data_IF_189056752844
#
_entry.id   IF_189056752844
#
_cell.length_a   1.000
_cell.length_b   1.000
_cell.length_c   1.000
_cell.angle_alpha   90.00
_cell.angle_beta   90.00
_cell.angle_gamma   90.00
#
_symmetry.space_group_name_H-M   'P 1'
#
loop_
_entity.id
_entity.type
_entity.pdbx_description
1 polymer ?
#
# COMPACT_ATOMS: atom_id res chain seq x y z
N UNK A 1 -23.38 -17.78 13.93
CA UNK A 1 -24.53 -17.49 13.83
C UNK A 1 -23.96 -16.15 13.58
N UNK A 2 -24.28 -16.10 12.02
CA UNK A 2 -23.62 -14.34 11.00
C UNK A 2 -24.70 -13.64 10.79
N UNK A 3 -26.35 -13.70 11.56
CA UNK A 3 -26.95 -12.33 11.27
C UNK A 3 -27.56 -11.53 12.38
N UNK A 4 -26.12 -10.84 12.84
CA UNK A 4 -26.12 -9.58 12.65
C UNK A 4 -26.07 -8.11 12.23
N UNK A 5 -27.04 -7.23 12.33
CA UNK A 5 -26.88 -5.94 11.94
C UNK A 5 -25.73 -5.15 11.64
N UNK A 6 -24.99 -4.89 10.36
CA UNK A 6 -23.77 -4.18 10.25
C UNK A 6 -24.37 -2.68 9.76
N UNK A 7 -23.30 -1.81 10.63
CA UNK A 7 -23.52 -0.35 10.31
C UNK A 7 -22.37 -0.26 9.29
N UNK A 8 -22.13 0.92 8.71
CA UNK A 8 -21.22 1.39 7.54
C UNK A 8 -20.94 2.83 7.91
N UNK A 9 -19.58 3.04 8.22
CA UNK A 9 -19.00 4.29 8.73
C UNK A 9 -17.86 4.64 7.74
N UNK A 10 -17.81 5.60 6.90
CA UNK A 10 -16.57 6.11 6.13
C UNK A 10 -16.03 7.37 6.96
N UNK A 11 -14.89 7.02 7.05
CA UNK A 11 -13.65 7.98 8.01
C UNK A 11 -13.02 8.57 6.62
N UNK A 12 -12.64 9.98 6.45
CA UNK A 12 -12.67 10.74 4.96
C UNK A 12 -11.31 11.43 5.47
N UNK A 13 -10.35 10.95 5.22
CA UNK A 13 -8.83 11.47 5.63
C UNK A 13 -8.00 12.53 4.29
N UNK A 14 -8.56 12.65 3.08
CA UNK A 14 -8.21 13.39 2.00
C UNK A 14 -8.37 14.61 2.63
N UNK A 15 -7.59 15.76 2.04
CA UNK A 15 -6.98 17.26 2.14
C UNK A 15 -8.26 18.16 1.54
N UNK A 16 -8.91 17.41 0.94
CA UNK A 16 -10.66 18.42 0.32
C UNK A 16 -11.58 18.78 1.27
N UNK A 17 -11.71 19.72 1.64
CA UNK A 17 -12.73 20.14 2.70
C UNK A 17 -14.55 19.63 2.23
N UNK A 18 -14.57 19.85 0.78
CA UNK A 18 -15.79 19.81 0.65
C UNK A 18 -16.33 18.58 0.10
N UNK A 19 -15.32 17.44 -0.07
CA UNK A 19 -15.82 16.23 -0.89
C UNK A 19 -16.53 15.39 0.82
N UNK A 20 -17.47 15.01 0.70
CA UNK A 20 -18.21 14.92 2.00
C UNK A 20 -19.34 13.85 1.01
N UNK A 21 -18.85 12.95 0.58
CA UNK A 21 -20.01 11.87 -0.14
C UNK A 21 -20.79 11.13 1.44
N UNK A 22 -22.17 11.41 1.34
CA UNK A 22 -23.33 10.16 2.62
C UNK A 22 -23.55 9.33 1.67
N UNK A 23 -23.47 8.66 0.51
CA UNK A 23 -24.64 8.50 -0.04
C UNK A 23 -23.87 7.82 -1.59
N UNK A 24 -23.55 6.12 -2.05
CA UNK A 24 -23.38 5.47 -3.18
C UNK A 24 -24.62 5.07 -4.19
N UNK A 25 -24.34 5.53 -5.65
CA UNK A 25 -25.91 4.91 -6.16
C UNK A 25 -24.71 4.12 -7.85
N UNK A 26 -25.39 3.62 -7.80
CA UNK A 26 -25.26 2.72 -9.07
C UNK A 26 -26.10 2.22 -9.85
N UNK A 27 -26.50 2.67 -11.07
CA UNK A 27 -27.69 2.03 -12.02
C UNK A 27 -27.44 1.43 -13.57
N UNK A 28 -27.79 0.37 -13.43
CA UNK A 28 -27.79 -0.78 -15.39
C UNK A 28 -28.88 -0.75 -15.13
N UNK A 29 -29.05 -0.49 -16.54
CA UNK A 29 -30.64 -0.80 -16.57
C UNK A 29 -32.13 -1.04 -16.01
N UNK A 30 -32.02 -0.02 -15.27
CA UNK A 30 -32.86 0.17 -14.39
C UNK A 30 -32.88 -0.89 -13.29
N UNK A 31 -31.83 -1.07 -13.42
CA UNK A 31 -31.77 -1.58 -11.42
C UNK A 31 -30.55 -0.69 -10.99
N UNK A 32 -31.20 -0.30 -9.51
CA UNK A 32 -30.35 0.76 -8.88
C UNK A 32 -30.27 -0.07 -7.39
N UNK A 33 -28.54 0.43 -6.84
CA UNK A 33 -28.22 0.08 -5.84
C UNK A 33 -27.88 1.55 -5.29
N UNK A 34 -28.43 1.98 -4.26
CA UNK A 34 -28.10 2.81 -3.30
C UNK A 34 -27.76 2.45 -1.72
N UNK A 35 -26.99 3.31 -0.96
CA UNK A 35 -26.24 3.08 -0.25
C UNK A 35 -26.00 4.09 0.96
N UNK A 36 -26.54 4.55 1.73
CA UNK A 36 -26.29 6.21 2.34
C UNK A 36 -25.88 5.00 4.08
N UNK A 37 -24.72 5.95 3.74
CA UNK A 37 -23.97 5.89 5.10
C UNK A 37 -23.09 7.21 6.15
N UNK A 38 -22.91 6.54 7.73
CA UNK A 38 -22.50 7.94 7.92
C UNK A 38 -20.92 8.03 7.50
N UNK A 39 -20.84 9.08 7.72
CA UNK A 39 -19.42 9.52 7.18
C UNK A 39 -18.78 11.05 8.81
N UNK A 40 -17.40 10.64 8.73
CA UNK A 40 -16.65 11.55 9.62
C UNK A 40 -15.61 12.10 8.96
N UNK A 41 -15.27 13.77 9.04
CA UNK A 41 -14.41 13.98 7.81
C UNK A 41 -12.84 14.59 9.20
N UNK A 42 -12.16 13.65 9.26
CA UNK A 42 -11.05 13.97 9.89
C UNK A 42 -10.07 15.30 9.94
N UNK A 43 -10.30 16.22 9.05
CA UNK A 43 -10.27 17.76 8.48
C UNK A 43 -11.19 18.66 9.58
N UNK A 44 -12.52 18.24 9.86
CA UNK A 44 -13.33 18.80 11.15
C UNK A 44 -12.40 19.13 12.39
N UNK A 45 -12.01 18.07 12.88
CA UNK A 45 -11.52 18.13 14.03
C UNK A 45 -10.31 18.97 14.34
N UNK A 46 -9.56 19.71 12.95
CA UNK A 46 -8.74 20.96 13.18
C UNK A 46 -9.00 22.02 14.25
N UNK A 47 -10.69 22.19 14.36
CA UNK A 47 -11.13 23.46 14.80
C UNK A 47 -11.20 22.72 16.88
N UNK A 48 -11.30 21.29 16.70
CA UNK A 48 -11.51 20.44 18.05
C UNK A 48 -9.88 20.08 18.60
N UNK A 49 -8.96 20.66 17.82
CA UNK A 49 -7.57 20.42 18.95
C UNK A 49 -7.46 20.07 20.16
N UNK A 50 -7.69 21.20 21.00
CA UNK A 50 -7.92 21.10 22.52
C UNK A 50 -8.34 19.68 22.86
N UNK A 51 -9.73 19.67 22.41
CA UNK A 51 -10.27 18.56 22.97
C UNK A 51 -9.56 17.12 22.63
N UNK A 52 -9.24 17.30 21.38
CA UNK A 52 -8.33 16.00 20.71
C UNK A 52 -7.00 15.95 21.83
N UNK A 53 -6.47 17.07 22.69
CA UNK A 53 -5.43 17.15 23.24
C UNK A 53 -5.65 16.61 24.29
N UNK A 54 -6.81 16.58 25.02
CA UNK A 54 -7.43 16.38 26.31
C UNK A 54 -8.07 14.84 26.54
N UNK A 55 -8.34 14.11 25.05
CA UNK A 55 -8.82 13.15 25.02
C UNK A 55 -7.82 12.23 25.39
N UNK A 56 -8.10 10.83 26.38
CA UNK A 56 -7.82 10.11 26.79
C UNK A 56 -7.43 8.61 25.63
N UNK A 57 -8.34 9.34 24.81
CA UNK A 57 -8.92 7.95 23.67
C UNK A 57 -7.44 7.45 22.78
N UNK A 58 -6.83 6.77 22.43
CA UNK A 58 -5.84 6.39 21.37
C UNK A 58 -5.89 7.08 19.98
N UNK A 59 -7.03 6.68 19.86
CA UNK A 59 -7.50 7.37 18.04
C UNK A 59 -7.32 8.99 18.08
N UNK A 60 -7.33 9.51 19.24
CA UNK A 60 -7.45 11.16 18.92
C UNK A 60 -6.19 11.35 18.90
N UNK A 61 -5.04 10.54 19.03
CA UNK A 61 -3.81 10.95 18.66
C UNK A 61 -3.52 10.64 17.23
N UNK A 62 -4.14 9.60 16.65
CA UNK A 62 -4.15 9.22 15.26
C UNK A 62 -4.86 10.16 14.59
N UNK A 63 -5.66 10.80 14.85
CA UNK A 63 -6.60 12.02 14.04
C UNK A 63 -5.26 13.34 14.17
N UNK A 64 -4.84 13.85 15.43
CA UNK A 64 -3.74 14.55 15.60
C UNK A 64 -2.74 14.21 14.66
N UNK A 65 -2.10 12.88 14.62
CA UNK A 65 -0.95 12.34 13.59
C UNK A 65 -1.57 12.68 12.01
N UNK A 66 -2.75 12.62 11.67
CA UNK A 66 -3.31 12.78 10.62
C UNK A 66 -3.06 13.89 10.13
N UNK A 67 -3.36 14.98 10.99
CA UNK A 67 -4.08 16.31 10.89
C UNK A 67 -2.46 17.19 10.28
N UNK A 68 -1.63 16.84 11.47
CA UNK A 68 0.07 17.44 11.12
C UNK A 68 0.37 17.12 10.10
N UNK A 69 0.61 15.37 9.69
CA UNK A 69 1.00 14.99 8.37
C UNK A 69 0.47 15.53 7.64
N UNK A 70 -0.76 15.96 7.30
CA UNK A 70 -1.16 17.03 5.95
C UNK A 70 -0.48 18.60 5.75
N UNK A 71 -0.68 19.25 7.21
CA UNK A 71 0.11 20.21 7.64
C UNK A 71 1.49 20.64 7.44
N UNK A 72 1.85 19.51 7.36
CA UNK A 72 3.45 19.92 7.74
C UNK A 72 4.33 18.90 6.38
N UNK A 73 3.32 18.72 5.43
CA UNK A 73 3.53 17.58 4.19
C UNK A 73 5.32 18.95 3.21
N UNK A 74 5.47 19.87 3.19
CA UNK A 74 6.44 20.60 3.30
C UNK A 74 7.45 20.88 3.70
N UNK A 75 7.08 20.86 4.89
CA UNK A 75 7.97 21.01 5.90
C UNK A 75 8.86 20.00 7.19
N UNK A 76 9.91 19.92 6.50
CA UNK A 76 10.24 18.36 7.39
C UNK A 76 10.71 18.68 8.62
N UNK A 77 10.75 19.70 8.65
CA UNK A 77 11.38 20.54 10.14
C UNK A 77 10.30 20.74 11.39
N UNK A 78 9.18 21.17 11.17
CA UNK A 78 7.97 21.00 11.75
C UNK A 78 7.57 19.48 11.64
N UNK A 79 7.46 19.12 10.65
CA UNK A 79 7.22 17.34 11.00
C UNK A 79 7.98 16.90 11.50
N UNK A 80 9.11 16.90 11.84
CA UNK A 80 9.92 16.00 13.09
C UNK A 80 9.47 16.57 14.32
N UNK A 81 9.25 17.91 14.62
CA UNK A 81 8.84 18.89 16.08
C UNK A 81 7.36 18.40 16.11
N UNK A 82 6.30 18.15 15.09
CA UNK A 82 5.53 17.28 15.52
C UNK A 82 5.21 15.76 15.79
N UNK A 83 5.89 14.95 15.43
CA UNK A 83 6.26 13.75 15.46
C UNK A 83 6.93 13.53 17.03
N UNK A 84 8.02 14.17 17.43
CA UNK A 84 8.44 14.31 18.95
C UNK A 84 7.23 14.18 19.49
N UNK A 85 6.63 15.66 19.38
CA UNK A 85 5.36 15.91 20.73
C UNK A 85 4.17 14.75 20.33
N UNK A 86 3.88 14.32 19.19
CA UNK A 86 3.12 12.87 19.42
C UNK A 86 3.33 11.92 20.28
N UNK A 87 5.09 11.54 19.87
CA UNK A 87 5.26 10.73 20.72
C UNK A 87 5.98 10.82 22.38
N UNK A 88 6.16 11.96 22.48
CA UNK A 88 6.05 12.60 24.26
C UNK A 88 4.74 11.95 24.60
N UNK A 89 3.73 12.33 23.92
CA UNK A 89 2.48 12.49 24.24
C UNK A 89 1.98 10.70 24.47
N UNK A 90 2.41 9.92 23.50
CA UNK A 90 2.02 8.24 24.02
C UNK A 90 2.46 7.73 25.48
N UNK A 91 3.64 8.68 25.25
CA UNK A 91 4.34 7.77 26.83
C UNK A 91 4.11 8.75 28.22
N UNK A 92 2.89 9.64 27.92
CA UNK A 92 2.23 10.71 28.85
C UNK A 92 0.69 10.32 29.42
N UNK A 93 -0.04 9.46 28.26
CA UNK A 93 -1.10 8.77 28.20
C UNK A 93 -1.75 7.47 28.85
N UNK A 94 -0.29 7.26 29.93
CA UNK A 94 -0.72 5.50 30.15
C UNK A 94 -1.02 5.10 29.82
N UNK A 95 -0.79 4.71 28.42
CA UNK A 95 -0.82 3.48 27.58
C UNK A 95 -0.36 2.32 27.67
N UNK A 96 -0.72 0.86 27.59
CA UNK A 96 0.06 -0.18 27.80
C UNK A 96 1.16 -0.23 26.60
N UNK A 97 2.30 -1.04 27.03
CA UNK A 97 3.32 -0.79 26.11
C UNK A 97 3.01 -1.32 24.85
N UNK A 98 2.49 -2.42 24.33
CA UNK A 98 1.82 -2.98 23.33
C UNK A 98 1.05 -1.68 22.13
N UNK A 99 0.11 -0.85 22.85
CA UNK A 99 -0.13 0.41 22.00
C UNK A 99 0.64 1.29 22.14
N UNK A 100 1.28 1.53 22.73
CA UNK A 100 2.74 2.36 22.63
C UNK A 100 3.30 2.13 21.16
N UNK A 101 3.49 1.02 21.13
CA UNK A 101 4.35 0.79 19.85
C UNK A 101 3.40 0.66 18.55
N UNK A 102 1.99 -0.18 19.03
CA UNK A 102 0.97 0.30 17.80
C UNK A 102 1.01 2.03 17.22
N UNK A 103 0.55 2.78 17.99
CA UNK A 103 0.28 3.87 18.09
C UNK A 103 1.63 4.75 17.51
N UNK A 104 2.99 4.37 17.86
CA UNK A 104 4.17 5.14 17.21
C UNK A 104 4.07 4.22 15.84
N UNK A 105 4.10 3.27 15.61
CA UNK A 105 4.64 2.78 14.07
C UNK A 105 3.46 3.37 13.28
N UNK A 106 2.12 4.06 13.96
CA UNK A 106 1.08 4.66 12.96
C UNK A 106 1.98 6.00 12.28
N UNK A 107 2.17 6.89 13.73
CA UNK A 107 2.70 7.91 13.54
C UNK A 107 4.46 8.14 12.82
N UNK A 108 4.94 7.59 12.33
CA UNK A 108 6.29 7.20 12.02
C UNK A 108 5.86 6.59 10.46
N UNK A 109 4.89 6.02 10.18
CA UNK A 109 4.49 5.86 9.22
C UNK A 109 3.72 6.60 8.25
N UNK A 110 2.84 7.90 8.87
CA UNK A 110 1.82 8.76 8.34
C UNK A 110 3.34 9.81 8.52
N UNK A 111 3.96 10.07 9.80
CA UNK A 111 5.02 11.01 9.18
C UNK A 111 6.76 10.70 9.02
N UNK A 112 6.81 10.11 8.29
CA UNK A 112 8.03 9.76 7.39
C UNK A 112 9.02 11.50 7.61
N UNK A 113 10.14 11.02 7.67
CA UNK A 113 10.82 12.04 7.47
C UNK A 113 12.48 11.29 6.72
N UNK A 114 12.94 12.53 6.37
CA UNK A 114 14.14 12.40 5.50
C UNK A 114 15.22 12.09 6.79
N UNK A 115 16.36 10.91 6.05
CA UNK A 115 17.31 10.39 6.84
C UNK A 115 17.71 11.45 7.99
N UNK A 116 18.02 12.04 7.42
CA UNK A 116 19.18 13.09 8.36
C UNK A 116 18.06 13.68 9.51
N UNK A 117 16.76 14.33 9.16
CA UNK A 117 15.68 14.25 10.45
C UNK A 117 15.26 13.11 11.51
N UNK A 118 15.28 12.21 10.79
CA UNK A 118 15.34 10.53 11.40
C UNK A 118 16.32 10.36 12.68
N UNK A 119 17.71 10.50 12.11
CA UNK A 119 18.55 10.70 13.04
C UNK A 119 18.48 11.05 14.25
N UNK A 120 18.49 12.40 13.75
CA UNK A 120 18.30 13.81 14.99
C UNK A 120 16.81 13.60 15.80
N UNK A 121 15.60 12.77 15.25
CA UNK A 121 14.78 12.60 15.89
C UNK A 121 15.06 11.11 16.92
N UNK A 122 15.53 10.11 16.40
CA UNK A 122 16.28 9.06 16.89
C UNK A 122 17.26 9.28 18.38
N UNK A 123 18.12 10.64 18.15
CA UNK A 123 18.52 10.63 19.36
C UNK A 123 18.38 11.02 20.39
N UNK A 124 17.46 12.56 19.92
CA UNK A 124 16.03 13.04 21.18
C UNK A 124 14.96 11.74 21.72
N UNK A 125 14.74 10.85 20.89
CA UNK A 125 13.91 10.21 21.45
C UNK A 125 14.54 9.08 22.46
N UNK A 126 15.94 8.40 22.00
CA UNK A 126 16.83 7.78 22.97
C UNK A 126 16.61 9.11 24.23
N UNK A 127 17.20 10.11 24.23
CA UNK A 127 17.19 10.83 25.51
C UNK A 127 16.23 10.70 26.45
N UNK A 128 15.07 11.12 25.72
CA UNK A 128 14.08 11.36 26.52
C UNK A 128 13.61 9.84 26.94
N UNK A 129 13.67 9.23 26.45
CA UNK A 129 13.90 7.63 27.03
C UNK A 129 14.40 7.14 28.44
N UNK A 130 15.92 7.74 28.64
CA UNK A 130 16.47 7.57 29.40
C UNK A 130 15.85 8.33 30.28
N UNK A 131 15.87 9.94 30.36
CA UNK A 131 15.27 10.33 31.66
C UNK A 131 13.88 9.65 32.44
N UNK A 132 13.42 9.42 31.33
CA UNK A 132 12.02 8.42 31.60
C UNK A 132 12.07 6.91 32.09
N UNK A 133 14.11 6.41 32.12
CA UNK A 133 13.78 4.84 32.50
C UNK A 133 12.59 4.41 31.43
N UNK A 134 12.23 4.39 30.10
CA UNK A 134 11.73 3.45 29.43
C UNK A 134 12.39 3.38 28.24
N UNK A 135 12.59 2.00 27.94
CA UNK A 135 14.30 1.59 26.72
C UNK A 135 12.62 1.27 25.61
N UNK A 136 12.15 1.52 24.91
CA UNK A 136 10.76 1.36 23.72
C UNK A 136 11.71 1.38 22.31
N UNK A 137 12.84 2.14 21.98
CA UNK A 137 13.70 2.69 20.73
C UNK A 137 13.83 1.75 20.43
N UNK A 138 14.88 0.42 21.46
CA UNK A 138 15.38 -0.99 20.66
C UNK A 138 14.25 -1.76 20.31
N UNK A 139 13.14 -1.60 21.23
CA UNK A 139 11.87 -2.38 20.24
C UNK A 139 11.10 -2.13 19.70
N UNK A 140 11.07 -0.86 18.88
CA UNK A 140 10.46 -0.19 17.46
C UNK A 140 11.76 -0.54 17.02
N UNK A 141 12.90 -0.20 16.70
CA UNK A 141 14.00 -0.87 15.68
C UNK A 141 13.65 -2.29 15.53
N UNK A 142 13.78 -3.19 16.65
CA UNK A 142 13.21 -4.38 16.58
C UNK A 142 11.77 -5.08 15.52
N UNK A 143 11.02 -3.93 15.75
CA UNK A 143 9.57 -4.14 14.80
C UNK A 143 9.58 -4.02 14.00
N UNK A 144 10.18 -2.73 13.74
CA UNK A 144 10.78 -2.31 12.26
C UNK A 144 11.39 -3.17 11.29
N UNK A 145 12.40 -3.32 12.02
CA UNK A 145 13.27 -4.82 10.98
C UNK A 145 12.66 -5.96 11.12
N UNK A 146 11.53 -6.49 11.98
CA UNK A 146 10.84 -7.71 11.26
C UNK A 146 9.60 -7.41 10.34
N UNK A 147 9.25 -5.91 9.87
CA UNK A 147 7.99 -5.49 9.47
C UNK A 147 8.57 -5.61 8.30
N UNK A 148 9.82 -4.98 7.90
CA UNK A 148 10.73 -4.68 6.87
C UNK A 148 10.98 -6.30 5.84
N UNK A 149 11.42 -7.12 6.73
CA UNK A 149 11.68 -8.22 6.30
C UNK A 149 10.17 -8.91 5.68
N UNK A 150 9.39 -9.06 6.73
CA UNK A 150 8.12 -9.66 6.32
C UNK A 150 7.61 -9.15 4.99
N UNK A 151 7.56 -7.49 4.99
CA UNK A 151 6.95 -7.43 3.80
C UNK A 151 8.03 -7.48 2.36
N UNK A 152 9.23 -7.46 2.29
CA UNK A 152 10.20 -8.33 1.39
C UNK A 152 10.08 -9.78 1.18
N UNK A 153 9.53 -10.32 2.03
CA UNK A 153 9.19 -11.64 1.83
C UNK A 153 7.67 -11.93 0.86
N UNK A 154 6.81 -10.95 1.52
CA UNK A 154 5.37 -10.66 0.51
C UNK A 154 5.84 -10.35 -0.90
N UNK A 155 6.75 -9.28 -0.75
CA UNK A 155 7.10 -8.66 -2.44
C UNK A 155 7.63 -9.53 -3.50
N UNK A 156 8.53 -10.46 -2.78
CA UNK A 156 9.76 -10.83 -3.75
C UNK A 156 8.95 -12.61 -3.82
N UNK A 157 8.18 -12.82 -2.51
CA UNK A 157 6.94 -13.90 -3.00
C UNK A 157 5.85 -13.58 -4.21
N UNK A 158 5.38 -12.40 -4.25
CA UNK A 158 4.47 -12.08 -5.33
C UNK A 158 4.97 -11.84 -6.55
N UNK A 159 6.22 -11.41 -6.77
CA UNK A 159 7.22 -11.02 -7.82
C UNK A 159 7.67 -12.64 -8.51
N UNK A 160 8.01 -13.38 -7.93
CA UNK A 160 8.17 -14.93 -7.84
C UNK A 160 7.51 -15.21 -8.19
N UNK A 161 5.87 -15.47 -8.15
CA UNK A 161 4.64 -15.98 -8.35
C UNK A 161 4.49 -15.80 -9.69
N UNK A 162 4.85 -14.36 -9.83
CA UNK A 162 4.33 -14.26 -11.41
C UNK A 162 5.23 -14.16 -12.33
N UNK A 163 7.03 -14.06 -12.14
CA UNK A 163 7.70 -14.18 -12.77
C UNK A 163 8.03 -16.01 -13.68
N UNK A 164 7.11 -16.71 -12.09
CA UNK A 164 6.85 -18.27 -12.53
C UNK A 164 6.10 -18.70 -13.53
N UNK A 165 5.10 -17.85 -13.40
CA UNK A 165 3.82 -18.38 -14.39
C UNK A 165 3.81 -17.66 -15.89
N UNK A 166 4.85 -16.62 -15.42
CA UNK A 166 5.64 -15.91 -17.29
C UNK A 166 5.97 -17.15 -17.99
N UNK A 167 7.63 -17.28 -17.08
CA UNK A 167 8.14 -18.24 -17.43
C UNK A 167 7.48 -19.64 -17.75
N UNK A 168 6.63 -20.09 -17.24
CA UNK A 168 5.85 -21.44 -17.42
C UNK A 168 4.44 -20.89 -18.86
N UNK A 169 4.46 -20.10 -18.91
CA UNK A 169 3.41 -19.85 -20.33
C UNK A 169 4.13 -19.65 -21.51
N UNK A 170 5.29 -19.06 -20.98
CA UNK A 170 6.47 -18.98 -21.95
C UNK A 170 6.85 -20.00 -22.57
N UNK A 171 6.97 -20.77 -21.62
CA UNK A 171 7.67 -22.40 -22.24
C UNK A 171 6.38 -23.15 -22.51
N UNK A 172 5.52 -23.09 -22.10
CA UNK A 172 4.04 -23.76 -22.89
C UNK A 172 3.26 -23.49 -24.21
N UNK A 173 3.82 -21.87 -24.04
CA UNK A 173 3.12 -21.76 -25.36
C UNK A 173 4.32 -21.83 -26.63
N UNK A 174 5.68 -21.95 -26.16
CA UNK A 174 6.67 -22.45 -27.24
C UNK A 174 6.34 -24.12 -27.64
N UNK A 175 6.71 -24.60 -26.81
CA UNK A 175 6.09 -26.29 -27.11
C UNK A 175 4.75 -26.51 -27.75
N UNK A 176 3.70 -25.74 -27.33
CA UNK A 176 2.57 -26.20 -28.31
C UNK A 176 3.22 -25.70 -29.69
N UNK A 177 3.60 -23.91 -30.04
CA UNK A 177 4.20 -23.70 -31.15
C UNK A 177 4.74 -24.94 -31.97
N UNK A 178 5.77 -25.25 -31.06
CA UNK A 178 6.27 -26.41 -31.86
C UNK A 178 6.30 -27.54 -32.52
N UNK A 179 5.27 -28.04 -31.62
CA UNK A 179 4.08 -29.10 -32.08
C UNK A 179 3.44 -29.02 -33.31
N UNK A 180 2.82 -27.95 -33.07
CA UNK A 180 1.89 -27.60 -34.66
C UNK A 180 2.81 -27.33 -35.44
N UNK A 181 3.54 -26.55 -35.58
CA UNK A 181 4.89 -25.88 -36.79
C UNK A 181 5.95 -26.31 -37.08
N UNK A 182 6.15 -27.39 -36.10
CA UNK A 182 7.66 -27.83 -36.04
C UNK A 182 8.87 -26.93 -35.56
N UNK A 183 10.02 -26.82 -36.05
CA UNK A 183 11.12 -25.63 -35.56
C UNK A 183 10.93 -24.27 -36.08
N UNK A 184 10.62 -23.43 -34.66
CA UNK A 184 10.41 -22.04 -35.05
C UNK A 184 12.03 -21.35 -35.12
N UNK A 185 10.96 -19.99 -35.63
CA UNK A 185 12.50 -19.20 -36.47
C UNK A 185 12.93 -18.47 -34.87
N UNK A 186 14.56 -18.19 -34.50
CA UNK A 186 14.72 -17.30 -33.36
C UNK A 186 13.64 -16.03 -33.42
N UNK A 187 13.72 -15.49 -34.22
CA UNK A 187 12.22 -14.18 -34.53
C UNK A 187 11.53 -14.40 -33.62
N UNK A 188 10.98 -15.30 -33.78
CA UNK A 188 9.40 -16.06 -33.30
C UNK A 188 9.67 -16.24 -31.56
N UNK A 189 10.83 -16.95 -31.39
CA UNK A 189 10.66 -17.04 -29.98
C UNK A 189 11.19 -15.82 -29.36
N UNK A 190 11.88 -14.82 -29.77
CA UNK A 190 12.30 -13.72 -28.91
C UNK A 190 11.30 -12.96 -28.57
N UNK A 191 10.12 -12.85 -29.87
CA UNK A 191 8.98 -11.79 -29.92
C UNK A 191 8.01 -12.66 -28.76
N UNK A 192 8.04 -13.82 -28.30
CA UNK A 192 7.23 -14.23 -27.30
C UNK A 192 8.03 -14.41 -26.08
N UNK A 193 9.42 -14.21 -25.48
CA UNK A 193 9.91 -13.43 -24.50
C UNK A 193 9.62 -12.39 -23.79
N UNK A 194 9.84 -12.23 -22.52
CA UNK A 194 9.28 -10.93 -21.63
C UNK A 194 7.34 -10.72 -21.97
N UNK A 195 7.13 -11.46 -22.75
CA UNK A 195 5.45 -10.69 -22.75
C UNK A 195 4.53 -11.11 -21.37
N UNK A 196 3.42 -10.06 -21.10
CA UNK A 196 3.09 -10.70 -20.27
C UNK A 196 1.81 -11.88 -20.25
N UNK A 197 1.80 -12.50 -18.79
CA UNK A 197 0.89 -13.47 -18.61
C UNK A 197 -0.35 -13.82 -19.39
N UNK A 198 -1.49 -12.54 -19.39
CA UNK A 198 -2.34 -12.21 -20.30
C UNK A 198 -2.25 -12.39 -22.02
N UNK A 199 -1.17 -12.02 -22.07
CA UNK A 199 -0.80 -12.25 -23.60
C UNK A 199 -0.11 -13.15 -24.42
N UNK A 200 0.22 -13.62 -23.49
CA UNK A 200 0.64 -15.45 -23.98
C UNK A 200 -0.52 -16.11 -23.66
N UNK A 201 -1.71 -15.97 -22.80
CA UNK A 201 -2.63 -16.80 -22.34
C UNK A 201 -3.26 -16.57 -23.90
N UNK A 202 -3.62 -15.53 -24.42
CA UNK A 202 -4.15 -15.29 -25.72
C UNK A 202 -3.81 -15.33 -26.74
N UNK A 203 -1.96 -15.56 -26.76
CA UNK A 203 -1.62 -16.21 -27.80
C UNK A 203 -1.41 -17.60 -28.02
N UNK A 204 -2.01 -18.71 -26.56
CA UNK A 204 -2.18 -20.27 -26.94
C UNK A 204 -3.22 -20.19 -27.19
N UNK A 205 -4.53 -19.30 -27.24
CA UNK A 205 -5.89 -19.82 -28.13
C UNK A 205 -5.62 -19.77 -29.23
N UNK A 206 -5.34 -18.34 -29.59
CA UNK A 206 -4.62 -18.08 -31.40
C UNK A 206 -3.86 -19.44 -31.54
N UNK A 207 -2.90 -19.96 -31.20
CA UNK A 207 -1.96 -20.96 -31.63
C UNK A 207 -2.74 -21.93 -31.45
N UNK A 208 -4.15 -22.31 -31.16
CA UNK A 208 -4.98 -23.62 -31.25
C UNK A 208 -5.89 -23.31 -32.67
N UNK A 209 -6.12 -22.05 -33.27
CA UNK A 209 -7.38 -22.24 -33.93
C UNK A 209 -6.35 -21.90 -35.37
N UNK A 210 -5.35 -21.04 -35.46
CA UNK A 210 -4.86 -20.71 -36.84
C UNK A 210 -4.16 -22.19 -37.59
N UNK A 211 -3.91 -22.19 -38.89
CA UNK A 211 -3.48 -23.09 -39.84
C UNK A 211 -1.81 -23.12 -39.97
N UNK A 212 -1.37 -21.94 -40.25
CA UNK A 212 0.31 -21.93 -40.08
C UNK A 212 0.88 -20.62 -39.32
N UNK A 213 1.98 -20.75 -39.28
CA UNK A 213 2.93 -19.49 -38.54
C UNK A 213 2.90 -18.08 -38.74
N UNK A 214 2.51 -18.22 -40.03
CA UNK A 214 2.67 -16.71 -40.52
C UNK A 214 1.69 -15.98 -40.14
N UNK A 215 0.19 -16.76 -39.87
CA UNK A 215 -0.83 -16.92 -39.29
C UNK A 215 -0.69 -15.91 -38.19
N UNK A 216 -0.19 -16.97 -36.94
CA UNK A 216 0.12 -16.49 -35.62
C UNK A 216 1.06 -14.79 -35.81
N UNK A 217 1.84 -14.67 -36.42
CA UNK A 217 2.78 -13.61 -36.51
C UNK A 217 2.16 -12.18 -36.81
N UNK A 218 0.73 -12.41 -37.59
CA UNK A 218 -0.06 -11.22 -36.96
C UNK A 218 -0.55 -10.97 -35.79
N UNK A 219 -0.49 -11.68 -34.66
CA UNK A 219 -0.62 -11.68 -33.62
C UNK A 219 0.26 -11.13 -32.56
N UNK A 220 1.40 -11.58 -32.90
CA UNK A 220 2.64 -11.25 -31.98
C UNK A 220 3.17 -10.00 -32.33
N UNK A 221 3.66 -9.00 -31.28
CA UNK A 221 3.97 -7.67 -31.21
C UNK A 221 5.15 -7.34 -31.97
N UNK A 222 4.96 -6.04 -32.97
CA UNK A 222 6.02 -5.62 -33.32
C UNK A 222 7.55 -6.33 -33.16
N UNK A 223 8.12 -6.51 -34.17
CA UNK A 223 10.01 -7.09 -33.81
C UNK A 223 10.40 -5.77 -33.14
N UNK A 224 10.56 -5.51 -31.87
CA UNK A 224 11.61 -4.51 -30.99
C UNK A 224 12.53 -4.07 -32.23
N UNK A 225 12.49 -2.84 -32.16
CA UNK A 225 13.75 -2.75 -33.40
C UNK A 225 15.07 -2.94 -32.35
N UNK A 226 15.96 -3.15 -32.63
CA UNK A 226 17.26 -3.28 -31.68
C UNK A 226 17.83 -1.63 -32.31
N UNK A 227 18.26 -1.45 -31.00
CA UNK A 227 18.55 0.10 -30.37
C UNK A 227 19.82 -0.74 -29.59
#
# INVERSE_FOLDING_TARGET
RYNRPVASLAVLSDANPQWRPTQYSSEIFGCKIQFNFLMVKLLDYKQQWPELEQSANPFATVIMAHLKAVDTRSDGQQRKIWKMALTRRLYQQGYQRQDILNLYHFIDWVMHLPSALEEAFSEELNQYEQELNMKYVTSIERLGIKQGRQEGILEGRQEGILEGRQEEAERLLLRLLHRRFGELSPEIQARVKGLSVEKLEQLMDVAIDVESVEQLVDHLPAPEAAN
#
